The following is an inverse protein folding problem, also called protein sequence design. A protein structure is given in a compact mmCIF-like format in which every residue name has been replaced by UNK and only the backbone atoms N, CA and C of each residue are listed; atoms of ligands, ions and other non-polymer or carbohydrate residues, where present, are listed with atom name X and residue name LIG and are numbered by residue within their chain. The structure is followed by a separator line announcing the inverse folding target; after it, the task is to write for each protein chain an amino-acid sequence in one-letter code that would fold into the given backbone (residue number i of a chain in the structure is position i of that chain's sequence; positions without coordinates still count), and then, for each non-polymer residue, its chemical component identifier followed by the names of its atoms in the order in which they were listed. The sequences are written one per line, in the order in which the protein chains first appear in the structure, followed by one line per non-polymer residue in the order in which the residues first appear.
data_IF_855987117081
#
_entry.id   IF_855987117081
#
_cell.length_a   1.000
_cell.length_b   1.000
_cell.length_c   1.000
_cell.angle_alpha   90.00
_cell.angle_beta   90.00
_cell.angle_gamma   90.00
#
_symmetry.space_group_name_H-M   'P 1'
#
loop_
_entity.id
_entity.type
_entity.pdbx_description
1 polymer ?
#
# COMPACT_ATOMS: atom_id res chain seq x y z
N UNK A 1 39.87 12.19 -2.11
CA UNK A 1 38.76 10.95 -0.74
C UNK A 1 38.26 12.40 -0.25
N UNK A 2 37.28 13.53 -0.57
CA UNK A 2 36.37 14.80 0.39
C UNK A 2 35.23 15.04 -0.76
N UNK A 3 34.56 14.48 -0.74
CA UNK A 3 33.10 15.05 -1.15
C UNK A 3 31.52 14.53 -0.21
N UNK A 4 32.46 14.12 0.81
CA UNK A 4 31.13 13.58 1.95
C UNK A 4 30.70 14.18 2.40
N UNK A 5 30.91 15.45 3.05
CA UNK A 5 30.46 16.28 4.30
C UNK A 5 29.29 17.58 3.73
N UNK A 6 28.90 17.99 2.87
CA UNK A 6 28.28 19.35 2.41
C UNK A 6 26.82 19.04 2.20
N UNK A 7 26.02 17.70 2.43
CA UNK A 7 24.86 17.14 1.63
C UNK A 7 23.64 17.85 3.33
N UNK A 8 24.59 17.94 4.89
CA UNK A 8 23.78 18.27 5.76
C UNK A 8 23.68 19.61 6.10
N UNK A 9 23.83 20.45 5.27
CA UNK A 9 24.08 22.07 5.11
C UNK A 9 22.44 22.58 4.56
N UNK A 10 22.29 21.86 3.94
CA UNK A 10 20.93 22.82 3.17
C UNK A 10 19.77 22.09 3.39
N UNK A 11 19.59 21.51 4.66
CA UNK A 11 18.32 21.37 5.00
C UNK A 11 17.70 21.61 6.16
N UNK A 12 18.31 23.17 6.17
CA UNK A 12 17.75 23.89 7.06
C UNK A 12 16.74 25.91 6.19
N UNK A 13 16.43 25.34 5.18
CA UNK A 13 15.19 26.45 4.35
C UNK A 13 13.89 25.79 5.42
N UNK A 14 13.33 26.58 6.28
CA UNK A 14 11.95 26.37 6.48
C UNK A 14 11.11 27.21 5.84
N UNK A 15 10.03 26.54 5.69
CA UNK A 15 9.17 27.71 4.50
C UNK A 15 8.58 28.83 5.60
N UNK A 16 8.79 29.71 4.76
CA UNK A 16 8.18 31.03 5.96
C UNK A 16 6.49 30.73 6.56
N UNK A 17 6.43 31.40 7.29
CA UNK A 17 5.34 31.39 8.42
C UNK A 17 3.96 31.71 7.96
N UNK A 18 3.39 31.58 6.65
CA UNK A 18 2.81 32.49 5.93
C UNK A 18 1.94 31.11 5.30
N UNK A 19 2.44 29.82 5.07
CA UNK A 19 1.66 28.88 4.41
C UNK A 19 0.38 27.75 5.14
N UNK A 20 -0.81 27.80 5.40
CA UNK A 20 -1.49 26.75 6.20
C UNK A 20 -0.73 25.31 6.24
N UNK A 21 -0.95 24.61 7.21
CA UNK A 21 -0.40 23.42 7.22
C UNK A 21 -0.56 22.55 6.62
N UNK A 22 -1.74 22.44 5.74
CA UNK A 22 -2.28 21.41 4.83
C UNK A 22 -1.78 21.47 3.28
N UNK A 23 -1.22 23.01 3.07
CA UNK A 23 -0.81 23.07 1.78
C UNK A 23 0.89 23.23 1.25
N UNK A 24 1.33 22.92 2.89
CA UNK A 24 3.01 22.90 2.66
C UNK A 24 3.27 21.79 1.87
N UNK A 25 2.69 20.38 2.25
CA UNK A 25 2.95 19.26 0.44
C UNK A 25 2.90 19.75 -0.62
N UNK A 26 1.90 20.58 -0.99
CA UNK A 26 1.07 21.22 -2.03
C UNK A 26 2.29 21.93 -3.00
N UNK A 27 2.74 22.98 -2.03
CA UNK A 27 3.65 23.99 -2.35
C UNK A 27 5.03 23.63 -2.36
N UNK A 28 5.89 22.67 -1.27
CA UNK A 28 6.90 21.75 -1.42
C UNK A 28 7.46 21.39 -2.51
N UNK A 29 6.59 21.35 -3.85
CA UNK A 29 7.33 21.35 -5.17
C UNK A 29 7.97 22.68 -5.34
N UNK A 30 7.60 23.82 -5.19
CA UNK A 30 7.92 25.06 -5.24
C UNK A 30 9.04 25.44 -4.60
N UNK A 31 9.45 24.90 -3.40
CA UNK A 31 10.51 25.22 -2.93
C UNK A 31 11.80 25.09 -3.40
N UNK A 32 12.54 26.49 -3.06
CA UNK A 32 14.07 26.74 -3.71
C UNK A 32 14.79 25.76 -2.68
N UNK A 33 14.79 24.29 -4.02
CA UNK A 33 16.31 23.75 -3.86
C UNK A 33 17.50 24.91 -5.06
N UNK A 34 18.43 25.09 -3.95
CA UNK A 34 19.66 25.61 -4.26
C UNK A 34 20.37 24.41 -4.70
N UNK A 35 20.91 24.64 -5.89
CA UNK A 35 22.04 23.67 -6.18
C UNK A 35 21.95 21.87 -6.85
N UNK A 36 20.66 21.67 -6.81
CA UNK A 36 20.02 20.48 -7.45
C UNK A 36 19.90 21.59 -9.21
N UNK A 37 20.62 20.24 -9.36
CA UNK A 37 20.69 20.07 -10.86
C UNK A 37 20.24 18.94 -12.08
N UNK A 38 19.37 19.14 -12.15
CA UNK A 38 18.41 18.21 -13.14
C UNK A 38 18.55 18.02 -14.67
N UNK A 39 19.22 16.64 -14.64
CA UNK A 39 19.41 16.77 -16.43
C UNK A 39 17.96 15.81 -16.98
N UNK A 40 17.20 16.11 -17.73
CA UNK A 40 16.42 15.71 -18.44
C UNK A 40 16.69 15.13 -20.12
N UNK A 41 15.73 13.79 -20.90
CA UNK A 41 16.33 13.85 -22.04
C UNK A 41 14.61 14.32 -22.77
N UNK A 42 14.44 14.57 -23.91
CA UNK A 42 13.73 14.56 -24.76
C UNK A 42 13.46 13.18 -24.67
N UNK A 43 11.81 13.09 -25.15
CA UNK A 43 10.97 11.58 -24.87
C UNK A 43 11.26 11.14 -26.53
N UNK A 44 11.50 11.49 -27.53
CA UNK A 44 11.98 10.90 -28.59
C UNK A 44 13.26 10.27 -28.66
N UNK A 45 14.03 10.84 -27.79
CA UNK A 45 15.67 10.24 -27.44
C UNK A 45 15.71 9.17 -26.22
N UNK A 46 14.85 9.00 -25.73
CA UNK A 46 14.30 7.46 -25.02
C UNK A 46 13.60 6.88 -24.96
N UNK A 47 14.23 4.93 -24.99
CA UNK A 47 14.04 4.29 -25.52
C UNK A 47 13.33 3.82 -24.35
N UNK A 48 11.71 4.11 -24.54
CA UNK A 48 10.95 3.96 -23.29
C UNK A 48 10.57 2.31 -22.93
N UNK A 49 10.57 1.56 -24.05
CA UNK A 49 10.72 0.20 -24.22
C UNK A 49 11.63 -1.05 -23.29
N UNK A 50 12.94 -0.28 -23.30
CA UNK A 50 13.61 -1.13 -22.73
C UNK A 50 14.25 -1.06 -21.26
N UNK A 51 13.67 -0.31 -21.01
CA UNK A 51 13.77 -0.15 -19.19
C UNK A 51 12.72 -0.66 -18.91
N UNK A 52 11.56 -1.04 -19.78
CA UNK A 52 10.08 -1.34 -18.65
C UNK A 52 10.60 -3.34 -18.79
N UNK A 53 11.16 -3.33 -19.99
CA UNK A 53 10.95 -4.72 -19.99
C UNK A 53 11.92 -5.52 -19.07
N UNK A 54 13.60 -4.82 -19.01
CA UNK A 54 14.60 -5.63 -17.93
C UNK A 54 14.21 -4.72 -16.60
N UNK A 55 13.70 -3.57 -16.54
CA UNK A 55 13.20 -3.50 -15.02
C UNK A 55 11.89 -3.35 -14.53
N UNK A 56 11.20 -3.41 -14.83
CA UNK A 56 10.06 -3.57 -14.23
C UNK A 56 9.99 -5.23 -13.76
N UNK A 57 10.27 -6.05 -14.12
CA UNK A 57 9.68 -7.61 -13.59
C UNK A 57 10.33 -7.49 -12.07
N UNK A 58 12.26 -7.15 -12.45
CA UNK A 58 12.57 -6.89 -11.48
C UNK A 58 12.04 -5.98 -9.81
N UNK A 59 11.38 -5.00 -10.10
CA UNK A 59 10.86 -4.05 -9.51
C UNK A 59 8.98 -4.33 -9.21
N UNK A 60 9.11 -4.85 -10.37
CA UNK A 60 7.51 -5.68 -9.64
C UNK A 60 7.78 -6.99 -8.30
N UNK A 61 9.01 -7.65 -8.49
CA UNK A 61 9.04 -8.88 -7.58
C UNK A 61 9.77 -7.85 -6.35
N UNK A 62 10.42 -7.05 -6.03
CA UNK A 62 10.42 -6.77 -4.72
C UNK A 62 9.78 -5.62 -4.26
N UNK A 63 8.85 -4.95 -5.01
CA UNK A 63 7.55 -4.43 -4.54
C UNK A 63 6.35 -5.41 -3.95
N UNK A 64 6.45 -6.75 -4.68
CA UNK A 64 5.47 -7.42 -4.34
C UNK A 64 6.14 -8.51 -2.73
N UNK A 65 7.24 -8.81 -2.37
CA UNK A 65 7.88 -9.20 -1.97
C UNK A 65 7.60 -8.27 -0.28
N UNK A 66 7.50 -6.83 -0.41
CA UNK A 66 7.36 -5.79 0.64
C UNK A 66 5.92 -6.09 0.89
N UNK A 67 5.18 -5.70 -0.13
CA UNK A 67 3.96 -5.92 -0.11
C UNK A 67 2.47 -6.91 0.28
N UNK A 68 3.35 -8.33 -0.81
CA UNK A 68 2.74 -9.54 -0.27
C UNK A 68 2.16 -10.13 1.11
N UNK A 69 3.19 -9.92 2.10
CA UNK A 69 2.88 -10.20 3.26
C UNK A 69 1.45 -9.59 3.55
N UNK A 70 1.20 -8.37 3.75
CA UNK A 70 0.09 -7.84 3.92
C UNK A 70 -1.44 -8.11 3.21
N UNK A 71 -0.68 -7.96 1.55
CA UNK A 71 -2.29 -9.22 0.84
C UNK A 71 -2.08 -10.19 1.24
N UNK A 72 -1.40 -11.29 1.29
CA UNK A 72 -1.88 -12.59 1.52
C UNK A 72 -2.50 -12.21 3.09
N UNK A 73 -2.01 -11.86 3.94
CA UNK A 73 -2.70 -11.79 5.20
C UNK A 73 -4.03 -11.97 5.26
N UNK A 74 -4.44 -10.38 4.79
CA UNK A 74 -5.34 -9.33 4.50
C UNK A 74 -6.22 -10.76 4.04
N UNK A 75 -6.29 -11.38 2.62
CA UNK A 75 -6.75 -12.47 2.39
C UNK A 75 -6.91 -13.63 2.46
N UNK A 76 -6.14 -14.09 3.26
CA UNK A 76 -6.19 -15.06 4.69
C UNK A 76 -7.59 -14.94 5.93
N UNK A 77 -7.11 -13.87 6.02
CA UNK A 77 -8.36 -13.21 7.08
C UNK A 77 -9.81 -13.71 6.68
N UNK A 78 -10.06 -12.43 5.80
CA UNK A 78 -11.40 -12.18 4.89
C UNK A 78 -12.12 -13.90 4.81
N UNK A 79 -11.25 -14.55 3.75
CA UNK A 79 -11.71 -16.16 3.42
C UNK A 79 -11.59 -17.05 4.62
N UNK A 80 -11.01 -16.93 5.51
CA UNK A 80 -11.35 -17.64 6.58
C UNK A 80 -12.20 -17.29 7.72
N UNK A 81 -12.57 -15.79 7.89
CA UNK A 81 -14.05 -15.70 8.45
C UNK A 81 -14.89 -15.98 7.68
N UNK A 82 -14.92 -15.60 6.72
CA UNK A 82 -16.23 -16.57 5.50
C UNK A 82 -16.34 -17.78 5.83
N UNK A 83 -15.69 -18.52 5.99
CA UNK A 83 -15.46 -20.17 5.86
C UNK A 83 -15.82 -20.54 7.39
N UNK A 84 -15.53 -19.88 8.31
CA UNK A 84 -15.42 -20.08 9.55
C UNK A 84 -17.18 -20.23 10.10
N UNK A 85 -17.77 -18.40 9.10
CA UNK A 85 -19.07 -18.32 9.59
C UNK A 85 -20.48 -19.30 8.81
N UNK A 86 -19.95 -19.78 7.82
CA UNK A 86 -20.29 -20.72 7.00
C UNK A 86 -20.22 -22.29 7.90
N UNK A 87 -19.63 -22.63 8.63
CA UNK A 87 -19.52 -23.92 8.84
C UNK A 87 -20.12 -23.69 10.61
N UNK A 88 -20.19 -22.78 11.62
CA UNK A 88 -21.33 -22.03 12.47
C UNK A 88 -22.74 -22.69 11.75
N UNK A 89 -23.23 -21.57 10.91
CA UNK A 89 -24.36 -21.47 10.36
C UNK A 89 -24.86 -23.13 10.11
N UNK A 90 -23.85 -24.02 9.29
CA UNK A 90 -24.08 -25.18 9.30
C UNK A 90 -24.35 -26.47 10.41
N UNK A 91 -23.54 -25.96 11.95
CA UNK A 91 -23.85 -26.41 12.64
C UNK A 91 -25.15 -26.31 13.17
N UNK A 92 -25.35 -25.36 13.67
CA UNK A 92 -26.78 -24.16 14.29
C UNK A 92 -27.77 -25.17 13.26
N UNK A 93 -28.07 -25.17 11.90
CA UNK A 93 -29.02 -25.69 11.18
C UNK A 93 -29.48 -27.12 11.54
N UNK A 94 -27.90 -27.92 12.19
CA UNK A 94 -27.80 -29.04 11.96
C UNK A 94 -28.93 -29.13 13.43
N UNK A 95 -28.25 -28.39 14.85
CA UNK A 95 -29.10 -28.45 15.64
C UNK A 95 -30.80 -28.03 16.42
N UNK A 96 -30.81 -26.93 15.19
CA UNK A 96 -31.92 -26.68 14.90
C UNK A 96 -33.31 -28.08 14.62
N UNK A 97 -32.85 -28.66 13.30
CA UNK A 97 -33.32 -29.81 13.23
C UNK A 97 -33.59 -30.77 13.85
N UNK A 98 -32.89 -30.88 14.43
CA UNK A 98 -32.85 -32.23 15.67
C UNK A 98 -33.39 -31.44 16.74
N UNK A 99 -33.70 -30.45 16.86
CA UNK A 99 -34.56 -30.32 18.47
C UNK A 99 -36.01 -29.87 17.85
N UNK A 100 -36.43 -29.72 16.95
CA UNK A 100 -37.65 -29.64 15.78
C UNK A 100 -38.09 -31.28 15.60
N UNK A 101 -37.19 -32.24 15.29
CA UNK A 101 -37.57 -33.56 15.56
C UNK A 101 -37.87 -34.13 16.56
N UNK A 102 -36.87 -33.45 17.77
CA UNK A 102 -37.30 -34.13 19.37
C UNK A 102 -38.46 -33.51 20.01
N UNK A 103 -39.33 -32.40 19.10
CA UNK A 103 -40.65 -31.80 19.69
C UNK A 103 -40.16 -31.39 21.25
N UNK A 104 -39.13 -30.30 21.02
CA UNK A 104 -38.72 -29.63 22.17
C UNK A 104 -39.17 -28.30 21.97
N UNK A 105 -39.76 -27.71 21.20
CA UNK A 105 -40.01 -26.34 20.33
C UNK A 105 -41.09 -26.56 19.44
N UNK A 106 -42.33 -25.31 19.74
CA UNK A 106 -43.04 -25.22 18.93
C UNK A 106 -42.98 -24.62 17.63
N UNK A 107 -43.12 -24.95 16.15
CA UNK A 107 -42.54 -24.46 14.71
C UNK A 107 -43.97 -23.72 15.03
N UNK A 108 -43.40 -22.75 15.11
CA UNK A 108 -44.32 -21.38 14.22
C UNK A 108 -43.94 -20.80 12.84
#
# INVERSE_FOLDING_TARGET
MAFRRSTAAFATHKPGPEVHPALVKFWSKYSSVDGEVTRHLSPNQIRIMMPLYEAAPAKMARKMKNFGPYVVGTFLMVYGTIKYTVYIDDMLAREHRLSVVMGELPVS
#
